data_IF_475915619075
#
_entry.id   IF_475915619075
#
_cell.length_a   1.000
_cell.length_b   1.000
_cell.length_c   1.000
_cell.angle_alpha   90.00
_cell.angle_beta   90.00
_cell.angle_gamma   90.00
#
_symmetry.space_group_name_H-M   'P 1'
#
loop_
_entity.id
_entity.type
_entity.pdbx_description
1 polymer ?
#
# COMPACT_ATOMS: atom_id res chain seq x y z
N UNK A 1 -38.49 -45.18 24.08
CA UNK A 1 -36.87 -45.50 23.54
C UNK A 1 -36.71 -44.26 21.99
N UNK A 2 -36.62 -43.36 21.98
CA UNK A 2 -36.35 -42.41 20.83
C UNK A 2 -35.29 -42.16 20.85
N UNK A 3 -34.50 -42.48 19.43
CA UNK A 3 -32.89 -41.97 19.53
C UNK A 3 -33.22 -40.62 19.35
N UNK A 4 -32.28 -39.44 19.95
CA UNK A 4 -31.86 -38.15 19.59
C UNK A 4 -30.72 -38.58 18.70
N UNK A 5 -30.59 -38.29 17.19
CA UNK A 5 -30.02 -38.09 16.57
C UNK A 5 -29.18 -36.97 17.13
N UNK A 6 -27.79 -37.16 17.79
CA UNK A 6 -26.90 -36.10 18.05
C UNK A 6 -26.38 -35.58 16.20
N UNK A 7 -26.77 -34.17 16.65
CA UNK A 7 -26.39 -33.02 15.21
C UNK A 7 -24.59 -32.82 15.87
N UNK A 8 -24.14 -33.51 15.82
CA UNK A 8 -23.04 -33.14 16.86
C UNK A 8 -22.46 -32.79 15.65
N UNK A 9 -21.97 -31.42 15.48
CA UNK A 9 -20.37 -30.89 15.23
C UNK A 9 -19.69 -31.45 13.27
N UNK A 10 -20.66 -31.42 12.23
CA UNK A 10 -19.44 -31.56 11.32
C UNK A 10 -18.48 -30.69 11.00
N UNK A 11 -17.28 -30.84 11.18
CA UNK A 11 -15.93 -30.03 11.50
C UNK A 11 -15.78 -29.20 9.86
N UNK A 12 -16.56 -27.61 10.45
CA UNK A 12 -16.40 -27.21 9.08
C UNK A 12 -14.40 -26.65 8.73
N UNK A 13 -14.16 -27.65 7.82
CA UNK A 13 -13.02 -27.97 7.62
C UNK A 13 -12.50 -26.62 6.24
N UNK A 14 -12.13 -25.24 6.94
CA UNK A 14 -11.84 -23.89 6.67
C UNK A 14 -10.59 -24.59 5.89
N UNK A 15 -10.81 -24.16 4.27
CA UNK A 15 -9.16 -24.06 3.30
C UNK A 15 -8.96 -22.51 3.31
N UNK A 16 -7.94 -22.27 3.19
CA UNK A 16 -7.31 -20.59 2.27
C UNK A 16 -7.79 -20.81 1.50
N UNK A 17 -8.12 -19.90 0.44
CA UNK A 17 -8.71 -19.48 -1.04
C UNK A 17 -7.27 -18.48 -1.23
N UNK A 18 -6.67 -19.18 -2.59
CA UNK A 18 -5.45 -18.31 -3.19
C UNK A 18 -5.54 -16.71 -2.80
N UNK A 19 -6.29 -15.95 -2.95
CA UNK A 19 -6.27 -14.91 -2.41
C UNK A 19 -6.18 -14.47 -0.74
N UNK A 20 -6.63 -15.51 0.04
CA UNK A 20 -5.96 -15.64 1.65
C UNK A 20 -4.53 -16.15 1.72
N UNK A 21 -4.05 -17.17 0.79
CA UNK A 21 -2.80 -17.19 0.95
C UNK A 21 -1.67 -16.34 0.55
N UNK A 22 -2.38 -14.96 -0.50
CA UNK A 22 -1.55 -13.82 -0.87
C UNK A 22 -1.91 -13.00 0.45
N UNK A 23 -2.60 -12.51 1.03
CA UNK A 23 -3.10 -11.57 2.53
C UNK A 23 -2.21 -11.98 3.15
N UNK A 24 -1.93 -13.14 3.59
CA UNK A 24 -0.65 -13.74 4.73
C UNK A 24 0.91 -12.94 4.43
N UNK A 25 1.01 -12.56 3.05
CA UNK A 25 2.34 -12.14 2.78
C UNK A 25 2.08 -10.57 3.00
N UNK A 26 1.15 -10.27 3.43
CA UNK A 26 1.00 -8.81 3.02
C UNK A 26 0.84 -8.38 4.72
N UNK A 27 1.95 -7.52 5.49
CA UNK A 27 1.71 -6.73 6.79
C UNK A 27 1.77 -5.53 6.66
N UNK A 28 0.31 -5.12 6.64
CA UNK A 28 0.43 -3.61 6.57
C UNK A 28 -1.11 -3.72 7.56
N UNK A 29 -1.66 -2.39 8.35
CA UNK A 29 -3.13 -2.21 8.49
C UNK A 29 -3.73 -1.46 6.95
N UNK A 30 -3.47 -1.56 6.25
CA UNK A 30 -3.67 -1.24 5.24
C UNK A 30 -4.02 -2.51 3.96
N UNK A 31 -4.10 -3.90 4.56
CA UNK A 31 -3.44 -5.05 3.99
C UNK A 31 -4.63 -5.41 2.85
N UNK A 32 -6.24 -5.35 3.29
CA UNK A 32 -7.23 -5.65 2.84
C UNK A 32 -7.82 -4.52 1.25
N UNK A 33 -6.93 -2.94 1.57
CA UNK A 33 -7.11 -2.39 0.40
C UNK A 33 -6.62 -1.95 -0.30
N UNK A 34 -4.47 -2.77 -0.19
CA UNK A 34 -3.68 -3.29 -1.05
C UNK A 34 -4.14 -4.80 -1.85
N UNK A 35 -4.90 -5.50 -1.32
CA UNK A 35 -5.12 -6.95 -2.01
C UNK A 35 -6.05 -6.79 -2.63
N UNK A 36 -6.67 -5.58 -2.75
CA UNK A 36 -8.40 -5.48 -3.07
C UNK A 36 -7.75 -4.83 -4.47
N UNK A 37 -6.70 -3.75 -4.19
CA UNK A 37 -6.08 -3.21 -5.75
C UNK A 37 -5.43 -3.75 -6.48
N UNK A 38 -4.10 -4.82 -5.78
CA UNK A 38 -4.15 -5.56 -6.72
C UNK A 38 -4.54 -6.76 -7.61
N UNK A 39 -5.71 -7.29 -6.72
CA UNK A 39 -6.91 -8.09 -7.67
C UNK A 39 -7.88 -7.16 -8.51
N UNK A 40 -7.93 -6.04 -8.12
CA UNK A 40 -9.02 -5.34 -9.19
C UNK A 40 -8.13 -4.62 -10.51
N UNK A 41 -6.43 -4.54 -10.22
CA UNK A 41 -5.60 -4.23 -11.61
C UNK A 41 -4.91 -2.85 -11.21
N UNK A 42 -5.41 -2.09 -9.96
CA UNK A 42 -4.90 -0.73 -9.80
C UNK A 42 -4.17 -0.19 -10.05
N UNK A 43 -2.71 -1.31 -10.18
CA UNK A 43 -1.22 -0.74 -10.03
C UNK A 43 -0.30 -1.35 -11.14
N UNK A 44 -1.16 -1.43 -12.27
CA UNK A 44 -0.65 -1.87 -13.61
C UNK A 44 -0.60 -0.46 -14.49
N UNK A 45 1.20 -0.62 -15.58
CA UNK A 45 1.12 0.00 -15.69
C UNK A 45 1.91 1.61 -15.30
N UNK A 46 1.95 1.56 -13.77
CA UNK A 46 2.56 1.96 -12.97
C UNK A 46 4.40 1.96 -13.52
N UNK A 47 4.82 3.11 -13.66
CA UNK A 47 6.31 3.26 -13.24
C UNK A 47 6.77 2.84 -12.16
N UNK A 48 8.41 2.63 -11.84
CA UNK A 48 8.61 2.32 -10.45
C UNK A 48 8.56 4.00 -9.40
N UNK A 49 8.29 4.68 -9.89
CA UNK A 49 8.47 6.04 -9.01
C UNK A 49 6.17 6.06 -8.49
N UNK A 50 5.85 5.84 -10.04
CA UNK A 50 4.73 6.10 -9.92
C UNK A 50 4.01 5.04 -8.64
N UNK A 51 4.30 3.95 -8.87
CA UNK A 51 3.73 2.91 -7.68
C UNK A 51 4.10 3.28 -6.36
N UNK A 52 5.79 4.03 -6.13
CA UNK A 52 6.15 4.22 -4.78
C UNK A 52 5.18 5.11 -4.58
N UNK A 53 4.82 6.12 -5.10
CA UNK A 53 3.93 7.21 -4.79
C UNK A 53 2.75 6.58 -4.06
N UNK A 54 2.04 5.91 -5.16
CA UNK A 54 0.54 5.63 -4.97
C UNK A 54 0.93 4.61 -3.08
N UNK A 55 1.68 3.58 -3.48
CA UNK A 55 2.03 3.04 -2.37
C UNK A 55 2.29 3.77 -1.04
N UNK A 56 2.89 4.81 -1.15
CA UNK A 56 3.16 5.68 0.17
C UNK A 56 1.78 6.11 1.01
N UNK A 57 0.73 5.67 0.34
CA UNK A 57 -0.63 6.49 0.62
C UNK A 57 -1.00 5.26 1.50
N UNK A 58 -0.83 4.21 1.46
CA UNK A 58 -1.14 2.86 2.63
C UNK A 58 -0.50 2.96 3.71
N UNK A 59 0.82 3.58 3.78
CA UNK A 59 2.11 3.85 5.09
C UNK A 59 1.83 4.87 6.15
N UNK A 60 1.93 6.14 5.22
CA UNK A 60 1.99 7.62 5.31
C UNK A 60 1.15 7.65 6.71
N UNK A 61 1.09 8.14 7.60
CA UNK A 61 0.25 8.81 8.58
C UNK A 61 0.92 10.68 9.04
N UNK A 62 -0.08 11.18 8.50
CA UNK A 62 0.77 12.74 8.71
C UNK A 62 0.53 12.75 10.48
N UNK A 63 0.37 13.94 10.66
CA UNK A 63 0.95 14.19 12.50
C UNK A 63 -0.55 15.06 12.10
N UNK A 64 -1.57 14.92 13.50
CA UNK A 64 -2.70 15.53 13.64
C UNK A 64 -2.84 17.18 13.04
N UNK A 65 -3.53 17.45 12.45
CA UNK A 65 -3.55 18.85 12.01
C UNK A 65 -2.48 19.35 10.78
N UNK A 66 -1.70 17.97 10.23
CA UNK A 66 -0.90 18.20 8.84
C UNK A 66 -1.24 17.29 7.56
N UNK A 67 -2.71 16.83 7.62
CA UNK A 67 -3.24 15.73 6.59
C UNK A 67 -3.47 16.07 5.78
N UNK A 68 -3.30 15.62 4.23
CA UNK A 68 -3.85 15.73 3.05
C UNK A 68 -2.85 16.58 2.28
N UNK A 69 -2.19 15.92 0.95
CA UNK A 69 -2.05 16.74 0.30
C UNK A 69 -2.69 17.93 -0.31
N UNK A 70 -1.68 18.69 -0.87
CA UNK A 70 -2.89 19.24 -1.65
C UNK A 70 -3.46 19.19 -2.84
N UNK A 71 -3.67 17.94 -3.05
CA UNK A 71 -4.43 17.29 -4.31
C UNK A 71 -3.42 17.86 -5.51
N UNK A 72 -2.68 17.81 -6.18
CA UNK A 72 -1.27 17.99 -7.05
C UNK A 72 -0.62 16.58 -6.63
N UNK A 73 -0.99 16.18 -7.78
CA UNK A 73 -0.52 14.57 -8.35
C UNK A 73 0.38 14.99 -9.55
N UNK A 74 1.63 14.39 -9.44
CA UNK A 74 2.75 14.13 -10.97
C UNK A 74 1.78 13.86 -11.70
N UNK A 75 1.72 14.08 -12.92
CA UNK A 75 1.21 14.14 -13.91
C UNK A 75 -0.31 14.46 -14.17
N UNK A 76 -0.95 15.47 -12.90
CA UNK A 76 -2.12 16.01 -12.69
C UNK A 76 -3.16 15.28 -12.24
N UNK A 77 -4.27 15.27 -12.47
CA UNK A 77 -5.86 14.70 -12.15
C UNK A 77 -6.31 13.38 -13.41
N UNK A 78 -5.67 13.61 -14.21
CA UNK A 78 -5.44 12.77 -15.08
C UNK A 78 -4.60 11.45 -15.49
N UNK A 79 -3.46 11.70 -14.45
CA UNK A 79 -2.61 11.39 -14.36
C UNK A 79 -2.18 9.86 -13.97
N UNK A 80 -1.82 8.84 -14.11
CA UNK A 80 -1.40 7.48 -13.36
C UNK A 80 -1.45 7.06 -11.92
N UNK A 81 -0.85 8.27 -11.30
CA UNK A 81 -0.93 8.33 -10.07
C UNK A 81 -2.38 8.59 -9.42
N UNK A 82 -2.78 10.12 -10.18
CA UNK A 82 -4.17 10.20 -9.64
C UNK A 82 -5.42 9.20 -9.51
N UNK A 83 -5.20 8.59 -10.82
CA UNK A 83 -6.05 7.68 -11.12
C UNK A 83 -5.76 6.20 -10.12
N UNK A 84 -4.66 5.22 -10.37
CA UNK A 84 -4.67 4.81 -9.15
C UNK A 84 -5.13 4.99 -7.72
N UNK A 85 -4.83 6.36 -7.26
CA UNK A 85 -5.44 6.95 -5.55
C UNK A 85 -6.63 7.11 -5.83
N UNK A 86 -7.62 7.73 -6.58
CA UNK A 86 -8.81 7.06 -6.87
C UNK A 86 -9.25 5.35 -6.86
N UNK A 87 -9.14 5.09 -7.53
CA UNK A 87 -9.23 3.56 -7.64
C UNK A 87 -9.09 3.10 -5.63
N UNK A 88 -7.77 3.33 -5.67
CA UNK A 88 -7.58 2.97 -3.95
C UNK A 88 -8.50 3.90 -2.83
N UNK A 89 -9.13 4.67 -3.41
CA UNK A 89 -10.07 5.11 -2.21
C UNK A 89 -11.38 4.45 -2.38
N UNK A 90 -11.77 4.03 -3.49
CA UNK A 90 -13.08 3.31 -3.85
C UNK A 90 -12.73 2.01 -3.45
N UNK A 91 -11.80 1.95 -3.48
CA UNK A 91 -11.69 0.13 -2.80
C UNK A 91 -11.88 0.23 -1.41
N UNK A 92 -10.86 0.95 -0.44
CA UNK A 92 -10.87 1.48 0.59
C UNK A 92 -12.32 1.69 0.99
N UNK A 93 -13.62 2.61 1.00
CA UNK A 93 -14.88 2.90 0.99
C UNK A 93 -15.35 2.01 0.84
N UNK A 94 -15.28 0.68 -0.54
CA UNK A 94 -16.26 -0.60 -0.41
C UNK A 94 -15.87 -1.55 0.82
N UNK A 95 -14.70 -1.43 1.22
CA UNK A 95 -14.29 -1.93 2.20
C UNK A 95 -15.23 -1.75 3.71
N UNK A 96 -14.92 -0.48 3.96
CA UNK A 96 -15.38 0.18 5.28
C UNK A 96 -16.53 -0.24 4.98
N UNK A 97 -17.54 0.28 3.83
CA UNK A 97 -18.77 -0.18 4.05
C UNK A 97 -19.67 -1.60 4.31
N UNK A 98 -18.15 -2.53 4.15
CA UNK A 98 -18.48 -4.15 4.53
C UNK A 98 -18.30 -4.25 5.62
N UNK A 99 -17.33 -4.13 6.30
CA UNK A 99 -17.16 -3.70 7.33
C UNK A 99 -17.88 -3.08 8.84
N UNK A 100 -18.63 -1.93 7.91
CA UNK A 100 -20.03 -1.64 8.87
C UNK A 100 -21.04 -2.60 8.81
N UNK A 101 -21.41 -2.91 8.12
CA UNK A 101 -22.43 -3.51 7.56
C UNK A 101 -22.29 -5.23 9.02
N UNK A 102 -21.10 -5.55 8.84
CA UNK A 102 -20.39 -6.48 9.65
C UNK A 102 -20.16 -6.32 11.13
N UNK A 103 -20.02 -4.89 11.78
CA UNK A 103 -19.67 -4.77 12.95
C UNK A 103 -18.09 -4.43 13.06
N UNK A 104 -17.50 -4.70 12.09
CA UNK A 104 -15.89 -4.98 12.08
C UNK A 104 -15.21 -3.25 12.32
N UNK A 105 -13.99 -3.26 12.99
CA UNK A 105 -13.09 -2.13 12.43
C UNK A 105 -13.32 -1.87 10.73
N UNK A 106 -13.25 -0.46 10.56
CA UNK A 106 -13.07 0.01 9.16
C UNK A 106 -11.45 0.39 9.25
N UNK A 107 -10.86 0.33 7.59
CA UNK A 107 -9.48 0.15 7.26
C UNK A 107 -9.32 1.92 7.69
N UNK A 108 -8.23 2.28 8.18
CA UNK A 108 -7.55 3.71 8.11
C UNK A 108 -7.70 4.56 7.21
N UNK A 109 -7.88 5.80 7.72
CA UNK A 109 -7.67 6.64 6.26
C UNK A 109 -6.45 6.93 5.54
N UNK A 110 -6.69 6.87 4.28
CA UNK A 110 -5.41 6.96 3.49
C UNK A 110 -5.04 8.65 3.40
N UNK A 111 -3.46 8.62 3.36
CA UNK A 111 -2.92 9.68 3.58
C UNK A 111 -2.04 10.12 2.42
N UNK A 112 -2.32 10.98 1.26
CA UNK A 112 -1.58 11.26 0.32
C UNK A 112 -0.56 12.49 -0.06
N UNK A 113 0.14 12.91 1.59
CA UNK A 113 0.97 13.84 1.64
C UNK A 113 2.56 13.53 1.14
N UNK A 114 2.65 12.34 1.20
CA UNK A 114 3.73 11.87 0.73
C UNK A 114 4.18 11.30 -0.42
N UNK A 115 2.56 11.58 -1.15
CA UNK A 115 3.02 10.95 -2.43
C UNK A 115 3.98 11.68 -3.86
N UNK A 116 3.96 13.09 -3.58
CA UNK A 116 4.79 13.85 -4.47
C UNK A 116 6.04 13.62 -4.00
N UNK A 117 6.09 13.78 -2.75
CA UNK A 117 7.76 13.64 -2.26
C UNK A 117 8.44 12.22 -2.34
N UNK A 118 8.12 10.95 -2.38
CA UNK A 118 8.32 9.60 -2.90
C UNK A 118 8.43 9.85 -4.03
N UNK A 119 7.54 10.73 -5.10
CA UNK A 119 7.54 10.56 -6.77
C UNK A 119 9.01 10.78 -6.42
N UNK A 120 8.89 12.15 -6.38
CA UNK A 120 10.81 12.82 -6.64
C UNK A 120 11.43 12.20 -6.23
N UNK A 121 11.50 11.84 -4.99
CA UNK A 121 12.52 10.91 -4.11
C UNK A 121 12.92 9.74 -5.61
N UNK A 122 12.11 8.74 -5.50
CA UNK A 122 12.18 7.83 -6.37
C UNK A 122 12.38 7.89 -7.65
N UNK A 123 13.05 9.17 -8.27
CA UNK A 123 13.28 10.14 -9.39
C UNK A 123 14.72 10.00 -9.20
N UNK A 124 14.83 10.12 -7.71
CA UNK A 124 16.56 11.00 -7.81
C UNK A 124 17.10 12.36 -7.20
N UNK A 125 15.33 12.89 -7.24
CA UNK A 125 15.94 14.02 -6.44
C UNK A 125 16.84 13.97 -5.27
N UNK A 126 17.62 15.15 -4.37
CA UNK A 126 17.95 15.38 -3.06
C UNK A 126 16.88 15.59 -2.32
N UNK A 127 17.21 15.11 -1.19
CA UNK A 127 16.32 15.32 0.23
C UNK A 127 15.69 16.73 0.35
N UNK A 128 17.08 17.37 0.37
CA UNK A 128 16.59 18.90 0.88
C UNK A 128 15.65 19.72 -0.34
N UNK A 129 15.56 18.66 -1.46
CA UNK A 129 14.52 19.44 -3.00
C UNK A 129 13.57 18.79 -2.38
N UNK A 130 12.81 17.66 -2.25
CA UNK A 130 11.97 17.06 -2.30
C UNK A 130 11.26 17.35 -0.96
N UNK A 131 12.09 17.81 -0.11
CA UNK A 131 11.40 18.35 1.47
C UNK A 131 10.75 19.78 1.61
N UNK A 132 11.68 20.33 0.75
CA UNK A 132 11.55 21.88 0.05
C UNK A 132 10.03 22.91 0.51
N UNK A 133 9.55 22.21 0.14
CA UNK A 133 7.54 23.10 0.55
C UNK A 133 7.24 21.96 1.50
N UNK A 134 7.83 20.91 1.97
CA UNK A 134 6.86 19.96 3.10
C UNK A 134 7.01 20.24 4.46
N UNK A 135 6.28 20.05 5.22
CA UNK A 135 5.90 20.14 6.66
C UNK A 135 6.94 18.87 7.58
N UNK A 136 7.30 17.84 6.56
CA UNK A 136 7.72 16.87 7.00
C UNK A 136 9.50 16.84 7.27
N UNK A 137 9.57 16.16 8.70
CA UNK A 137 10.96 16.09 8.82
C UNK A 137 11.90 15.33 8.31
N UNK A 138 13.33 15.49 8.07
CA UNK A 138 13.96 14.15 7.49
C UNK A 138 13.99 12.80 8.33
N UNK A 139 13.87 12.56 9.19
CA UNK A 139 13.95 11.72 10.14
C UNK A 139 12.34 10.86 9.95
N UNK A 140 11.47 11.96 9.68
CA UNK A 140 9.78 11.42 9.80
C UNK A 140 10.11 10.86 8.17
N UNK A 141 10.58 11.18 7.42
CA UNK A 141 10.41 11.07 5.96
C UNK A 141 11.70 9.44 5.96
N UNK A 142 13.08 9.45 6.61
CA UNK A 142 13.85 7.95 6.09
C UNK A 142 12.62 7.37 7.05
N UNK A 143 12.14 7.47 8.13
CA UNK A 143 11.03 6.46 8.41
C UNK A 143 9.77 5.43 7.80
N UNK A 144 8.83 6.30 7.06
CA UNK A 144 8.52 6.45 6.20
C UNK A 144 8.56 5.39 5.20
N UNK A 145 9.88 6.42 4.58
CA UNK A 145 10.71 5.64 2.84
C UNK A 145 10.69 4.08 3.33
N UNK A 146 11.24 3.64 5.16
CA UNK A 146 11.36 2.11 5.03
C UNK A 146 10.45 1.66 5.03
N UNK A 147 9.51 2.23 5.95
CA UNK A 147 8.33 1.21 6.24
C UNK A 147 8.04 1.66 4.31
N UNK A 148 7.64 2.23 3.41
CA UNK A 148 7.20 1.74 1.96
C UNK A 148 8.18 0.78 1.45
N UNK A 149 9.52 0.58 1.40
CA UNK A 149 10.34 -0.07 1.22
C UNK A 149 9.85 -1.20 1.51
N UNK A 150 9.50 -1.66 2.47
CA UNK A 150 9.40 -2.88 3.25
C UNK A 150 7.73 -3.64 2.60
N UNK A 151 6.82 -2.10 2.79
CA UNK A 151 5.44 -2.63 1.67
C UNK A 151 6.38 -3.21 -0.11
N UNK A 152 6.28 -2.04 -0.16
CA UNK A 152 7.62 -2.35 -1.83
C UNK A 152 7.54 -3.93 -2.06
N UNK A 153 8.59 -4.23 -1.02
CA UNK A 153 9.35 -5.81 -0.98
C UNK A 153 8.30 -6.92 -0.92
N UNK A 154 7.12 -6.29 -0.24
CA UNK A 154 5.97 -7.89 0.21
C UNK A 154 5.28 -7.87 -1.19
N UNK A 155 4.76 -6.09 -1.83
CA UNK A 155 4.24 -6.42 -2.72
C UNK A 155 5.00 -7.07 -4.23
N UNK A 156 6.38 -7.35 -3.96
CA UNK A 156 7.08 -8.16 -4.37
C UNK A 156 6.80 -9.34 -5.09
N UNK A 157 7.07 -9.94 -3.71
CA UNK A 157 6.75 -11.34 -3.33
C UNK A 157 5.17 -12.03 -3.47
N UNK A 158 4.37 -10.88 -3.27
CA UNK A 158 2.80 -11.27 -4.08
C UNK A 158 2.44 -11.15 -4.96
N UNK A 159 3.29 -10.76 -6.17
CA UNK A 159 3.18 -10.19 -7.39
C UNK A 159 3.00 -12.03 -8.07
N UNK A 160 4.20 -12.73 -7.42
CA UNK A 160 3.64 -14.45 -8.18
C UNK A 160 2.56 -14.98 -8.10
N UNK A 161 1.52 -14.66 -7.31
CA UNK A 161 0.15 -15.16 -7.39
C UNK A 161 -0.58 -14.82 -8.01
N UNK A 162 -0.33 -14.04 -9.43
CA UNK A 162 -1.41 -13.46 -10.41
C UNK A 162 -0.71 -14.07 -11.65
N UNK A 163 -1.42 -13.84 -13.25
CA UNK A 163 -1.06 -14.48 -14.05
C UNK A 163 0.26 -13.17 -14.93
N UNK A 164 -0.36 -11.62 -14.42
CA UNK A 164 0.65 -10.91 -14.84
C UNK A 164 1.00 -10.13 -13.99
N UNK A 165 1.91 -11.01 -12.91
CA UNK A 165 2.63 -11.16 -11.73
C UNK A 165 3.66 -10.41 -11.93
N UNK A 166 4.38 -11.08 -13.04
CA UNK A 166 5.70 -11.31 -13.43
C UNK A 166 5.70 -9.46 -13.71
N UNK A 167 5.47 -8.42 -14.30
CA UNK A 167 5.43 -7.26 -14.32
C UNK A 167 5.34 -6.16 -13.29
N UNK A 168 4.34 -6.94 -12.21
CA UNK A 168 4.14 -5.74 -10.62
C UNK A 168 5.20 -6.29 -9.90
N UNK A 169 6.03 -7.28 -9.76
CA UNK A 169 6.99 -7.79 -9.05
C UNK A 169 8.15 -7.34 -10.05
N UNK A 170 8.40 -7.01 -10.55
CA UNK A 170 9.50 -6.50 -11.28
C UNK A 170 9.83 -4.91 -10.93
N UNK A 171 8.51 -4.29 -10.73
CA UNK A 171 8.21 -2.37 -11.40
C UNK A 171 8.03 -2.75 -9.78
N UNK A 172 7.52 -3.20 -8.17
CA UNK A 172 8.02 -2.95 -7.37
C UNK A 172 9.24 -3.56 -6.24
N UNK A 173 10.16 -4.26 -6.98
CA UNK A 173 11.30 -4.71 -6.88
C UNK A 173 12.30 -3.15 -6.91
N UNK A 174 12.21 -2.83 -8.21
CA UNK A 174 12.37 -1.81 -8.61
C UNK A 174 12.42 -0.20 -7.75
N UNK A 175 10.90 -0.34 -7.54
CA UNK A 175 10.25 0.91 -6.70
C UNK A 175 11.07 0.93 -5.55
N UNK A 176 11.32 -0.29 -4.90
CA UNK A 176 12.09 -0.60 -3.33
C UNK A 176 13.42 0.12 -3.25
N UNK A 177 14.11 -0.44 -4.53
CA UNK A 177 15.54 0.08 -4.56
C UNK A 177 15.60 1.54 -4.87
N UNK A 178 14.68 2.29 -5.92
CA UNK A 178 14.83 3.52 -5.71
C UNK A 178 14.10 4.44 -4.58
N UNK A 179 13.25 4.22 -3.52
CA UNK A 179 12.86 4.62 -2.41
C UNK A 179 14.00 4.51 -1.25
N UNK A 180 14.93 3.02 -1.35
CA UNK A 180 15.64 3.06 -0.62
C UNK A 180 17.08 3.06 -1.14
N UNK A 181 17.71 4.35 -0.96
CA UNK A 181 18.68 4.94 -1.83
C UNK A 181 19.03 6.04 -0.43
N UNK A 182 20.57 6.66 -0.93
CA UNK A 182 21.07 7.26 0.12
C UNK A 182 20.88 7.60 1.50
N UNK A 183 20.11 8.72 2.44
CA UNK A 183 20.27 8.61 3.74
C UNK A 183 19.44 7.50 4.30
N UNK A 184 18.58 6.72 3.24
CA UNK A 184 17.20 5.71 3.53
C UNK A 184 18.12 4.40 3.84
N UNK A 185 18.96 4.18 2.43
CA UNK A 185 19.92 3.02 2.61
C UNK A 185 21.16 3.28 4.25
N UNK A 186 21.66 4.39 4.15
CA UNK A 186 23.09 4.35 5.29
C UNK A 186 22.39 3.85 6.45
N UNK A 187 21.58 4.45 7.00
CA UNK A 187 21.04 4.33 8.09
C UNK A 187 20.29 2.76 9.12
N UNK A 188 21.23 2.10 8.80
CA UNK A 188 21.35 0.62 9.27
C UNK A 188 22.30 -0.16 9.82
N UNK A 189 23.33 0.92 9.73
CA UNK A 189 24.70 0.59 10.82
C UNK A 189 24.51 0.89 12.21
N UNK A 190 23.96 -0.35 12.60
CA UNK A 190 25.23 -0.26 14.73
C UNK A 190 25.24 -1.97 14.32
#
# INVERSE_FOLDING_TARGET
MHESKDLSNAAVNYALTPIGQMLRRIYSEQDLVLAQMIMDEDLRDLSSSELAAVVSSLVYESRRGEGGGDGSFPGGTDGSIAISLQACLGSRARISMLCDDHGLDTPKELDFGMCRVIYEWANGEDLSVVLRDSEMTGGDFVRNAKRLADLLNQIAQVGTFFKDAESLSKVAKQAARDVNRGIVAYSGVD
#
